data_IF_573411791673
#
_entry.id   IF_573411791673
#
_cell.length_a   1.000
_cell.length_b   1.000
_cell.length_c   1.000
_cell.angle_alpha   90.00
_cell.angle_beta   90.00
_cell.angle_gamma   90.00
#
_symmetry.space_group_name_H-M   'P 1'
#
loop_
_entity.id
_entity.type
_entity.pdbx_description
1 polymer ?
#
# COMPACT_ATOMS: atom_id res chain seq x y z
N UNK A 1 -0.32 19.74 -25.45
CA UNK A 1 -1.03 19.09 -24.78
C UNK A 1 0.22 18.18 -23.61
N UNK A 2 -0.24 17.88 -22.37
CA UNK A 2 0.92 17.75 -21.74
C UNK A 2 0.16 16.64 -21.18
N UNK A 3 0.79 15.13 -20.88
CA UNK A 3 0.07 14.08 -19.62
C UNK A 3 0.71 13.91 -18.43
N UNK A 4 0.38 13.90 -17.54
CA UNK A 4 0.86 13.27 -15.99
C UNK A 4 -0.02 11.88 -15.49
N UNK A 5 0.82 11.04 -14.68
CA UNK A 5 -0.07 10.31 -13.99
C UNK A 5 -0.28 10.73 -11.97
N UNK A 6 -1.43 10.63 -11.67
CA UNK A 6 -1.43 10.38 -10.53
C UNK A 6 -1.22 9.13 -9.66
N UNK A 7 -0.15 8.10 -10.47
CA UNK A 7 0.39 7.11 -10.13
C UNK A 7 1.25 6.68 -10.24
N UNK A 8 2.83 6.02 -9.29
CA UNK A 8 3.25 5.10 -9.84
C UNK A 8 2.61 3.68 -10.10
N UNK A 9 2.56 2.78 -11.15
CA UNK A 9 2.66 1.58 -11.27
C UNK A 9 2.45 0.85 -10.16
N UNK A 10 1.25 -0.01 -10.37
CA UNK A 10 1.62 -1.25 -9.47
C UNK A 10 1.98 -0.64 -7.58
N UNK A 11 1.13 -0.20 -7.25
CA UNK A 11 1.08 0.37 -6.14
C UNK A 11 -0.07 0.18 -5.31
N UNK A 12 -0.39 -0.36 -4.04
CA UNK A 12 -1.60 -0.38 -3.10
C UNK A 12 -2.49 0.67 -3.26
N UNK A 13 -1.12 1.83 -3.07
CA UNK A 13 -1.86 3.40 -2.22
C UNK A 13 -1.09 4.48 -3.59
N UNK A 14 -1.50 4.44 -4.68
CA UNK A 14 -1.41 5.63 -5.93
C UNK A 14 -0.99 6.51 -5.19
N UNK A 15 -1.29 7.56 -4.14
CA UNK A 15 -0.84 8.31 -3.44
C UNK A 15 -0.15 8.56 -2.88
N UNK A 16 1.23 8.56 -3.11
CA UNK A 16 2.44 8.61 -2.83
C UNK A 16 3.40 10.21 -2.65
N UNK A 17 3.80 10.44 -1.66
CA UNK A 17 4.19 11.48 -1.49
C UNK A 17 5.35 12.01 -2.84
N UNK A 18 5.79 11.22 -3.45
CA UNK A 18 6.79 11.33 -4.78
C UNK A 18 5.28 11.49 -5.94
N UNK A 19 4.41 11.30 -6.24
CA UNK A 19 3.49 11.76 -6.95
C UNK A 19 3.05 13.07 -6.83
N UNK A 20 3.10 13.47 -5.59
CA UNK A 20 2.71 15.23 -5.34
C UNK A 20 3.91 16.04 -6.08
N UNK A 21 4.97 15.31 -5.36
CA UNK A 21 6.21 16.36 -6.48
C UNK A 21 6.64 16.27 -7.73
N UNK A 22 6.15 15.24 -8.21
CA UNK A 22 6.06 14.74 -9.91
C UNK A 22 4.66 15.77 -10.65
N UNK A 23 3.53 15.84 -10.09
CA UNK A 23 2.67 16.14 -10.66
C UNK A 23 3.16 17.87 -10.48
N UNK A 24 3.04 18.48 -9.32
CA UNK A 24 3.81 19.91 -9.29
C UNK A 24 5.03 19.97 -10.29
N UNK A 25 6.13 19.26 -10.23
CA UNK A 25 7.20 20.03 -11.41
C UNK A 25 6.41 19.92 -12.82
N UNK A 26 5.51 18.62 -13.02
CA UNK A 26 4.95 18.49 -14.15
C UNK A 26 4.10 19.78 -15.01
N UNK A 27 3.35 20.31 -13.80
CA UNK A 27 2.49 21.14 -14.43
C UNK A 27 3.07 22.68 -14.19
N UNK A 28 4.10 22.93 -13.48
CA UNK A 28 5.11 24.02 -13.42
C UNK A 28 5.61 24.31 -14.90
N UNK A 29 6.31 23.02 -15.40
CA UNK A 29 7.15 23.13 -16.79
C UNK A 29 6.11 23.22 -17.85
N UNK A 30 4.38 22.41 -17.79
CA UNK A 30 3.55 22.94 -18.58
C UNK A 30 3.42 24.13 -18.84
N UNK A 31 3.55 24.61 -17.93
CA UNK A 31 3.07 26.26 -17.98
C UNK A 31 4.36 27.16 -17.92
N UNK A 32 5.48 27.06 -18.11
CA UNK A 32 6.89 27.77 -18.63
C UNK A 32 6.46 27.20 -19.89
N UNK A 33 6.47 26.30 -20.31
CA UNK A 33 6.42 25.87 -21.82
C UNK A 33 4.96 26.09 -22.71
N UNK A 34 4.10 26.66 -22.01
CA UNK A 34 3.09 27.48 -22.62
C UNK A 34 2.16 26.08 -23.38
N UNK A 35 2.10 24.94 -22.66
CA UNK A 35 1.18 23.81 -23.43
C UNK A 35 -0.59 24.36 -23.36
N UNK A 36 -1.07 24.06 -24.06
CA UNK A 36 -2.69 24.43 -24.06
C UNK A 36 -3.30 23.52 -23.64
N UNK A 37 -2.69 22.72 -22.84
CA UNK A 37 -4.00 21.90 -21.79
C UNK A 37 -2.92 20.54 -20.96
N UNK A 38 -3.48 20.73 -20.13
CA UNK A 38 -2.95 19.64 -18.83
C UNK A 38 -4.11 18.21 -18.87
N UNK A 39 -3.12 17.25 -19.21
CA UNK A 39 -3.73 15.89 -18.54
C UNK A 39 -3.84 15.34 -17.35
N UNK A 40 -4.22 15.14 -16.40
CA UNK A 40 -4.24 13.96 -15.44
C UNK A 40 -5.01 12.44 -16.03
N UNK A 41 -3.71 11.34 -15.95
CA UNK A 41 -4.37 9.89 -15.86
C UNK A 41 -4.34 9.48 -15.19
N UNK A 42 -5.47 8.36 -15.04
CA UNK A 42 -5.73 7.39 -13.69
C UNK A 42 -5.29 5.38 -14.16
N UNK A 43 -4.79 4.89 -13.50
CA UNK A 43 -4.43 3.71 -13.86
C UNK A 43 -4.44 3.06 -12.84
N UNK A 44 -5.83 2.48 -12.67
CA UNK A 44 -6.36 1.84 -11.73
C UNK A 44 -6.53 0.62 -11.84
N UNK A 45 -5.67 -0.40 -12.43
CA UNK A 45 -5.39 -1.29 -12.40
C UNK A 45 -5.00 -2.33 -11.54
N UNK A 46 -4.54 -1.43 -10.36
CA UNK A 46 -3.96 -2.34 -9.48
C UNK A 46 -4.49 -1.62 -7.84
N UNK A 47 -4.96 -0.49 -7.95
CA UNK A 47 -5.45 0.42 -6.84
C UNK A 47 -6.55 -0.29 -6.88
N UNK A 48 -7.20 -1.02 -5.09
CA UNK A 48 -8.84 -1.30 -5.56
C UNK A 48 -9.92 -0.28 -5.24
N UNK A 49 -9.19 0.95 -4.94
CA UNK A 49 -10.34 1.85 -4.63
C UNK A 49 -9.68 3.12 -5.11
N UNK A 50 -11.06 3.56 -5.55
CA UNK A 50 -10.87 4.93 -6.65
C UNK A 50 -10.78 5.78 -5.16
N UNK A 51 -11.07 6.12 -4.34
CA UNK A 51 -10.92 6.64 -3.08
C UNK A 51 -9.77 7.24 -2.99
N UNK A 52 -8.20 6.57 -3.07
CA UNK A 52 -7.35 6.06 -2.59
C UNK A 52 -6.25 7.33 -3.99
N UNK A 53 -6.71 7.50 -5.23
CA UNK A 53 -6.71 8.90 -6.10
C UNK A 53 -7.09 9.90 -5.59
N UNK A 54 -7.69 10.52 -4.68
CA UNK A 54 -8.36 11.85 -4.57
C UNK A 54 -7.18 13.05 -3.89
N UNK A 55 -5.84 12.45 -3.60
CA UNK A 55 -5.01 13.42 -3.26
C UNK A 55 -4.22 13.88 -4.50
N UNK A 56 -3.66 12.68 -5.41
CA UNK A 56 -3.14 12.64 -6.35
C UNK A 56 -4.16 14.13 -7.70
N UNK A 57 -5.41 13.37 -7.46
CA UNK A 57 -6.12 14.30 -8.25
C UNK A 57 -6.70 15.42 -7.55
N UNK A 58 -6.41 15.93 -6.37
CA UNK A 58 -6.70 17.24 -6.11
C UNK A 58 -5.34 17.97 -6.02
N UNK A 59 -3.96 17.13 -5.80
CA UNK A 59 -2.78 18.13 -6.10
C UNK A 59 -2.81 18.11 -8.01
N UNK A 60 -2.79 17.50 -8.73
CA UNK A 60 -3.05 18.29 -10.09
C UNK A 60 -4.47 19.47 -9.77
N UNK A 61 -4.93 18.93 -9.76
CA UNK A 61 -6.23 20.83 -9.50
C UNK A 61 -5.25 22.08 -9.12
N UNK A 62 -4.93 21.52 -8.10
CA UNK A 62 -4.10 22.86 -7.17
C UNK A 62 -2.81 23.34 -7.89
N UNK A 63 -2.13 22.73 -8.56
CA UNK A 63 -0.64 22.55 -9.34
C UNK A 63 -0.85 23.36 -10.42
N UNK A 64 -1.83 22.88 -11.56
CA UNK A 64 -2.45 22.96 -12.85
C UNK A 64 -3.49 24.37 -12.91
N UNK A 65 -4.05 24.94 -11.59
CA UNK A 65 -4.80 25.92 -11.17
C UNK A 65 -3.66 27.13 -10.79
N UNK A 66 -2.81 26.33 -9.97
CA UNK A 66 -2.33 27.82 -8.95
C UNK A 66 -0.92 27.58 -8.97
N UNK A 67 -0.30 27.01 -10.22
CA UNK A 67 0.95 26.82 -10.04
C UNK A 67 1.77 26.60 -9.26
N UNK A 68 3.18 26.54 -9.08
CA UNK A 68 4.36 26.36 -7.65
C UNK A 68 3.88 27.44 -6.40
N UNK A 69 2.61 27.94 -6.19
CA UNK A 69 2.68 29.28 -5.52
C UNK A 69 2.50 28.77 -3.80
N UNK A 70 2.00 26.89 -3.76
CA UNK A 70 1.75 26.16 -2.32
C UNK A 70 2.73 25.23 -2.78
N UNK A 71 3.10 24.95 -1.10
CA UNK A 71 4.20 23.99 -1.28
C UNK A 71 3.69 22.85 -1.06
N UNK A 72 4.47 21.44 -0.54
CA UNK A 72 3.60 20.65 -0.85
C UNK A 72 3.13 20.06 0.60
N UNK A 73 3.60 20.36 1.63
CA UNK A 73 3.65 20.49 3.19
C UNK A 73 1.99 21.20 3.37
N UNK A 74 2.40 22.62 2.77
CA UNK A 74 0.70 23.09 3.03
C UNK A 74 -0.54 23.06 1.83
N UNK A 75 -0.07 21.90 0.67
CA UNK A 75 -1.08 21.67 0.10
C UNK A 75 -1.52 20.26 0.92
N UNK A 76 -0.68 19.41 1.60
CA UNK A 76 -1.02 18.26 2.24
C UNK A 76 -2.23 18.87 3.50
N UNK A 77 -1.92 19.44 3.84
CA UNK A 77 -2.76 20.35 5.13
C UNK A 77 -3.89 20.76 4.29
N UNK A 78 -4.06 21.51 3.62
CA UNK A 78 -4.96 22.03 2.87
C UNK A 78 -5.60 20.80 2.35
N UNK A 79 -5.36 20.07 1.64
CA UNK A 79 -6.26 18.68 1.27
C UNK A 79 -7.10 18.13 2.58
N UNK A 80 -5.90 17.65 3.57
CA UNK A 80 -6.96 17.46 5.02
C UNK A 80 -8.15 18.34 5.36
N UNK A 81 -7.75 19.46 5.14
CA UNK A 81 -8.87 20.20 5.75
C UNK A 81 -10.06 20.67 4.75
N UNK A 82 -10.08 20.41 3.31
CA UNK A 82 -10.60 20.52 2.33
C UNK A 82 -11.46 18.96 2.52
N UNK A 83 -11.33 18.17 2.70
CA UNK A 83 -11.22 16.85 2.23
C UNK A 83 -12.03 16.07 3.84
N UNK A 84 -11.67 16.44 4.73
CA UNK A 84 -12.31 15.90 6.25
C UNK A 84 -12.48 16.67 7.21
N UNK A 85 -12.68 18.06 7.09
CA UNK A 85 -13.20 19.26 7.61
C UNK A 85 -11.83 19.99 8.16
N UNK A 86 -12.20 21.29 8.51
CA UNK A 86 -11.22 22.19 9.32
C UNK A 86 -11.13 21.78 10.86
N UNK A 87 -11.54 20.96 11.53
CA UNK A 87 -11.39 20.88 12.91
C UNK A 87 -10.10 19.79 13.29
N UNK A 88 -9.90 19.62 14.50
CA UNK A 88 -8.18 19.15 15.02
C UNK A 88 -8.65 17.85 14.20
N UNK A 89 -9.76 17.11 14.13
CA UNK A 89 -9.76 15.94 13.34
C UNK A 89 -9.11 15.55 12.22
N UNK A 90 -8.47 16.80 11.43
CA UNK A 90 -8.06 16.71 10.31
C UNK A 90 -6.72 16.47 10.12
N UNK A 91 -6.34 16.35 11.19
CA UNK A 91 -4.45 16.20 11.22
C UNK A 91 -4.53 15.27 11.60
N UNK A 92 -5.84 14.42 12.26
CA UNK A 92 -4.94 12.87 12.69
C UNK A 92 -5.23 11.94 11.11
N UNK A 93 -5.90 12.87 9.99
CA UNK A 93 -5.61 12.63 9.01
C UNK A 93 -4.35 12.08 8.49
N UNK A 94 -3.03 13.08 8.91
CA UNK A 94 -1.25 13.11 8.37
C UNK A 94 -1.11 11.48 8.63
N UNK A 95 -1.83 10.17 8.99
CA UNK A 95 -1.50 8.93 8.96
C UNK A 95 -1.39 8.57 7.41
N UNK A 96 -2.16 9.14 6.65
CA UNK A 96 -1.95 8.31 4.51
C UNK A 96 -0.30 8.97 4.38
N UNK A 97 0.23 10.09 5.31
CA UNK A 97 1.37 10.41 5.13
C UNK A 97 2.73 9.20 5.58
N UNK A 98 1.88 8.71 6.66
CA UNK A 98 2.86 8.06 7.62
C UNK A 98 2.89 6.44 6.95
N UNK A 99 1.41 6.09 5.96
CA UNK A 99 1.35 5.20 5.10
C UNK A 99 2.58 4.72 4.06
N UNK A 100 2.66 5.65 3.72
CA UNK A 100 4.05 5.64 2.24
C UNK A 100 5.52 4.70 2.47
N UNK A 101 5.34 5.07 2.98
CA UNK A 101 6.59 3.89 3.69
C UNK A 101 6.23 2.63 3.62
N UNK A 102 5.05 2.16 4.91
CA UNK A 102 4.84 0.69 4.84
C UNK A 102 4.29 0.83 3.50
N UNK A 103 3.40 0.86 2.78
CA UNK A 103 3.07 0.26 1.44
C UNK A 103 4.18 0.47 0.32
N UNK A 104 5.52 1.18 0.42
CA UNK A 104 6.32 1.22 -0.43
C UNK A 104 7.09 0.18 -0.16
N UNK A 105 7.48 -0.39 1.04
CA UNK A 105 7.76 -1.85 1.23
C UNK A 105 7.32 -2.83 0.93
N UNK A 106 5.91 -2.58 1.35
CA UNK A 106 4.94 -4.05 1.19
C UNK A 106 4.86 -3.87 -0.63
N UNK A 107 5.35 -3.39 -1.36
CA UNK A 107 5.33 -3.60 -2.93
C UNK A 107 6.29 -4.55 -3.47
N UNK A 108 7.76 -4.80 -2.59
CA UNK A 108 8.42 -5.63 -3.39
C UNK A 108 8.75 -6.90 -2.06
N UNK A 109 7.69 -6.93 -1.22
CA UNK A 109 8.17 -7.17 0.26
C UNK A 109 8.78 -8.91 -0.01
N UNK A 110 7.91 -9.07 -0.71
CA UNK A 110 7.84 -10.92 -1.39
C UNK A 110 8.84 -11.34 -2.29
N UNK A 111 9.07 -10.63 -2.76
CA UNK A 111 9.76 -10.54 -3.85
C UNK A 111 11.73 -10.71 -3.32
N UNK A 112 12.70 -11.65 -4.39
CA UNK A 112 13.80 -11.79 -4.09
C UNK A 112 14.56 -10.92 -4.09
N UNK A 113 15.82 -10.72 -3.26
CA UNK A 113 17.04 -9.41 -3.12
C UNK A 113 17.28 -8.92 -4.80
N UNK A 114 17.36 -7.76 -4.87
CA UNK A 114 17.75 -6.64 -6.21
C UNK A 114 16.20 -7.11 -7.08
N UNK A 115 14.95 -7.84 -7.06
CA UNK A 115 14.22 -7.94 -8.21
C UNK A 115 13.26 -6.93 -7.63
N UNK A 116 12.38 -5.92 -8.08
CA UNK A 116 11.60 -4.68 -8.18
C UNK A 116 10.39 -5.57 -9.01
N UNK A 117 9.06 -5.18 -8.24
CA UNK A 117 7.95 -5.55 -9.16
C UNK A 117 7.36 -4.50 -10.24
N UNK A 118 7.78 -3.45 -10.61
CA UNK A 118 8.00 -2.21 -12.31
C UNK A 118 8.94 -3.21 -12.92
N UNK A 119 9.88 -3.80 -12.73
CA UNK A 119 10.80 -4.57 -13.24
C UNK A 119 10.04 -5.85 -14.25
N UNK A 120 9.06 -6.27 -13.64
CA UNK A 120 8.14 -7.59 -14.15
C UNK A 120 6.98 -7.21 -14.46
N UNK A 121 6.63 -5.87 -14.82
CA UNK A 121 5.26 -5.69 -15.45
C UNK A 121 4.88 -6.18 -16.74
N UNK A 122 5.93 -6.26 -17.69
CA UNK A 122 5.10 -6.44 -19.08
C UNK A 122 5.76 -8.19 -19.20
N UNK A 123 5.95 -9.15 -18.38
CA UNK A 123 6.49 -10.45 -18.53
C UNK A 123 5.32 -11.32 -18.04
N UNK A 124 4.44 -11.64 -18.73
CA UNK A 124 3.83 -12.73 -18.02
C UNK A 124 4.15 -13.76 -17.33
N UNK A 125 3.47 -14.34 -15.65
CA UNK A 125 3.77 -15.36 -15.61
C UNK A 125 5.85 -15.26 -14.71
N UNK A 126 6.14 -14.18 -14.77
CA UNK A 126 7.16 -13.85 -14.11
C UNK A 126 7.48 -14.05 -13.20
N UNK A 127 6.39 -13.11 -12.36
CA UNK A 127 6.16 -12.80 -10.60
C UNK A 127 6.20 -13.91 -9.84
N UNK A 128 5.77 -14.95 -10.17
CA UNK A 128 5.73 -16.46 -9.48
C UNK A 128 7.34 -16.76 -9.30
N UNK A 129 8.22 -16.64 -10.07
CA UNK A 129 9.53 -17.09 -10.37
C UNK A 129 10.12 -16.47 -10.13
N UNK A 130 10.07 -15.22 -9.30
CA UNK A 130 10.58 -14.36 -8.62
C UNK A 130 10.77 -13.76 -6.79
N UNK A 131 9.59 -14.67 -6.37
CA UNK A 131 8.89 -14.89 -4.98
C UNK A 131 10.17 -15.59 -3.82
N UNK A 132 10.43 -14.77 -3.33
CA UNK A 132 11.75 -15.14 -2.37
C UNK A 132 11.69 -16.54 -1.74
N UNK A 133 13.10 -17.17 -1.66
CA UNK A 133 13.01 -19.00 -1.28
C UNK A 133 12.26 -18.79 0.24
N UNK A 134 11.80 -19.90 0.44
CA UNK A 134 11.34 -20.56 2.04
C UNK A 134 12.71 -20.94 3.01
N UNK A 135 12.98 -20.57 4.14
CA UNK A 135 14.05 -21.19 4.59
C UNK A 135 14.70 -22.78 4.62
N UNK A 136 15.62 -23.11 4.53
CA UNK A 136 16.62 -24.57 4.26
C UNK A 136 16.46 -24.77 5.67
N UNK A 137 15.43 -26.31 5.94
CA UNK A 137 15.59 -26.59 7.15
C UNK A 137 16.72 -27.07 7.66
N UNK A 138 18.13 -27.11 6.56
CA UNK A 138 19.36 -27.99 7.03
C UNK A 138 20.24 -26.83 7.26
N UNK A 139 19.98 -25.53 7.19
CA UNK A 139 21.04 -23.98 7.10
C UNK A 139 20.23 -23.48 7.90
N UNK A 140 20.31 -23.29 9.04
CA UNK A 140 18.94 -22.57 9.96
C UNK A 140 20.22 -20.86 10.14
N UNK A 141 19.07 -20.22 10.15
CA UNK A 141 19.62 -18.58 9.89
C UNK A 141 20.55 -18.24 8.75
N UNK A 142 20.56 -18.80 7.32
CA UNK A 142 20.92 -18.41 6.61
C UNK A 142 19.54 -17.54 5.48
N UNK A 143 18.74 -17.99 5.50
CA UNK A 143 16.96 -16.82 5.11
C UNK A 143 16.85 -15.82 5.76
N UNK A 144 17.56 -16.06 6.88
CA UNK A 144 17.32 -14.51 8.11
C UNK A 144 18.45 -13.39 7.62
N UNK A 145 19.98 -14.44 7.74
CA UNK A 145 20.99 -13.67 7.42
C UNK A 145 20.66 -12.94 5.94
N UNK A 146 19.93 -13.75 4.68
CA UNK A 146 19.99 -13.06 3.42
C UNK A 146 19.09 -11.79 3.25
N UNK A 147 18.25 -11.94 4.50
CA UNK A 147 17.20 -10.90 4.20
C UNK A 147 17.02 -9.90 5.18
N UNK A 148 18.10 -10.00 5.75
CA UNK A 148 18.35 -9.37 7.27
C UNK A 148 17.78 -7.80 6.88
N UNK A 149 18.19 -6.76 6.27
CA UNK A 149 17.91 -5.45 5.95
C UNK A 149 16.51 -5.24 5.82
N UNK A 150 16.21 -6.16 5.00
CA UNK A 150 14.46 -5.84 4.57
C UNK A 150 13.54 -6.22 5.94
N UNK A 151 14.23 -7.26 6.71
CA UNK A 151 13.56 -7.99 8.21
C UNK A 151 13.54 -6.82 9.49
N UNK A 152 14.27 -6.23 9.05
CA UNK A 152 14.77 -4.94 9.85
C UNK A 152 13.93 -3.86 9.54
N UNK A 153 13.64 -3.26 8.25
CA UNK A 153 12.96 -2.67 7.61
C UNK A 153 11.49 -3.04 7.83
N UNK A 154 11.14 -3.92 7.84
CA UNK A 154 9.62 -4.95 8.20
C UNK A 154 9.21 -4.21 9.97
N UNK A 155 10.22 -4.58 10.52
CA UNK A 155 10.34 -4.45 12.15
C UNK A 155 9.88 -2.52 12.37
N UNK A 156 10.68 -1.59 11.44
CA UNK A 156 10.46 -0.20 11.60
C UNK A 156 9.29 0.06 11.35
N UNK A 157 8.65 -0.52 10.01
CA UNK A 157 7.40 -0.51 9.43
C UNK A 157 6.46 -0.53 9.90
N UNK A 158 6.41 -1.61 10.48
CA UNK A 158 5.34 -2.47 11.24
C UNK A 158 5.24 -1.47 12.84
N UNK A 159 6.37 -0.97 13.26
CA UNK A 159 5.83 0.42 14.52
C UNK A 159 4.96 1.22 14.27
N UNK A 160 5.40 1.56 12.77
CA UNK A 160 4.72 2.75 12.15
C UNK A 160 3.05 2.15 11.41
N UNK A 161 3.19 1.54 11.73
CA UNK A 161 1.77 0.94 11.12
C UNK A 161 1.11 0.96 12.32
N UNK A 162 1.17 0.14 13.64
CA UNK A 162 0.37 -0.10 14.18
C UNK A 162 -0.33 1.20 15.05
N UNK A 163 0.97 2.63 14.83
CA UNK A 163 0.71 4.11 14.96
C UNK A 163 -1.18 4.59 14.31
N UNK A 164 -0.74 4.35 13.20
CA UNK A 164 -1.72 4.23 11.94
C UNK A 164 -2.88 3.69 12.50
N UNK A 165 -2.89 2.42 12.77
CA UNK A 165 -3.86 1.44 13.53
C UNK A 165 -4.68 2.18 14.32
N UNK A 166 -4.22 2.67 15.66
CA UNK A 166 -4.47 3.90 16.74
C UNK A 166 -5.15 4.68 16.28
N UNK A 167 -4.39 5.10 15.05
CA UNK A 167 -5.23 6.68 14.84
C UNK A 167 -6.77 6.13 13.99
N UNK A 168 -6.90 5.20 13.29
CA UNK A 168 -7.71 5.09 12.19
C UNK A 168 -8.54 4.12 13.32
N UNK A 169 -8.16 3.50 14.78
CA UNK A 169 -9.86 3.17 15.37
C UNK A 169 -10.22 4.35 15.89
N UNK A 170 -9.22 5.13 16.37
CA UNK A 170 -9.86 6.71 16.90
C UNK A 170 -10.64 7.30 16.05
N UNK A 171 -10.29 7.26 14.36
CA UNK A 171 -11.21 8.12 13.87
C UNK A 171 -12.44 7.38 13.23
N UNK A 172 -12.65 5.81 13.24
CA UNK A 172 -13.66 5.23 13.45
C UNK A 172 -14.73 5.03 14.28
N UNK A 173 -14.25 5.78 15.65
CA UNK A 173 -15.26 6.16 16.58
C UNK A 173 -15.70 7.76 16.50
N UNK A 174 -14.67 7.91 16.12
CA UNK A 174 -14.84 9.69 16.09
C UNK A 174 -15.68 10.61 15.41
N UNK A 175 -15.38 10.17 13.43
CA UNK A 175 -15.49 10.36 12.72
C UNK A 175 -16.97 9.84 12.14
N UNK A 176 -18.04 10.20 11.90
CA UNK A 176 -19.40 9.33 11.42
C UNK A 176 -19.64 9.60 10.04
N UNK A 177 -18.96 10.94 9.72
CA UNK A 177 -18.80 11.19 7.96
C UNK A 177 -18.03 10.27 7.13
N UNK A 178 -16.85 9.83 7.49
CA UNK A 178 -15.64 9.36 6.81
C UNK A 178 -15.70 8.38 6.79
N UNK A 179 -16.65 6.88 7.46
CA UNK A 179 -16.60 5.99 7.63
C UNK A 179 -16.02 4.78 6.75
N UNK A 180 -16.59 4.93 5.57
CA UNK A 180 -15.94 4.40 3.94
C UNK A 180 -14.68 4.87 3.71
N UNK A 181 -13.98 6.47 4.38
CA UNK A 181 -12.75 6.01 3.57
C UNK A 181 -12.10 5.62 4.86
N UNK A 182 -12.33 5.71 5.86
CA UNK A 182 -11.57 5.02 7.25
C UNK A 182 -11.71 3.46 6.99
N UNK A 183 -12.46 2.64 6.60
CA UNK A 183 -12.82 1.69 5.92
C UNK A 183 -11.49 1.17 5.31
N UNK A 184 -11.69 1.78 3.92
CA UNK A 184 -10.66 1.49 3.06
C UNK A 184 -9.07 1.54 3.58
N UNK A 185 -8.53 2.79 4.31
CA UNK A 185 -6.89 2.66 4.64
C UNK A 185 -7.17 1.06 5.92
N UNK A 186 -8.18 1.51 6.69
CA UNK A 186 -8.09 -0.36 7.46
C UNK A 186 -7.95 -1.01 6.52
N UNK A 187 -8.12 -1.48 5.60
CA UNK A 187 -8.15 -2.96 4.49
C UNK A 187 -6.59 -2.52 3.55
N UNK A 188 -6.19 -1.23 3.47
CA UNK A 188 -4.61 -1.43 3.00
C UNK A 188 -3.61 -1.67 4.29
N UNK A 189 -3.70 -0.69 5.32
CA UNK A 189 -3.10 -1.43 6.62
C UNK A 189 -3.00 -2.81 7.02
N UNK A 190 -4.04 -3.44 6.67
CA UNK A 190 -4.54 -4.70 7.16
C UNK A 190 -3.39 -5.52 6.49
N UNK A 191 -3.90 -5.40 4.99
CA UNK A 191 -2.87 -6.20 3.66
C UNK A 191 -1.54 -6.20 4.05
N UNK A 192 -0.98 -5.27 4.14
CA UNK A 192 0.35 -4.84 4.45
C UNK A 192 0.72 -5.01 5.68
N UNK A 193 0.53 -5.12 6.97
CA UNK A 193 0.36 -6.11 8.01
C UNK A 193 0.43 -7.12 8.11
N UNK A 194 -1.01 -8.22 7.38
CA UNK A 194 -0.50 -9.43 6.73
C UNK A 194 0.71 -10.31 6.38
N UNK A 195 1.69 -9.29 5.38
CA UNK A 195 2.64 -10.22 4.41
C UNK A 195 3.71 -9.88 5.66
N UNK A 196 3.73 -8.41 6.25
CA UNK A 196 4.65 -8.05 7.28
C UNK A 196 4.57 -9.24 8.35
N UNK A 197 3.51 -9.89 9.11
CA UNK A 197 3.42 -10.99 9.83
C UNK A 197 4.14 -12.34 9.32
N UNK A 198 3.76 -12.81 8.56
CA UNK A 198 4.14 -13.93 7.79
C UNK A 198 5.68 -13.82 7.89
N UNK A 199 6.33 -12.69 6.88
CA UNK A 199 7.78 -12.36 7.21
C UNK A 199 8.25 -12.65 8.46
N UNK A 200 7.68 -12.05 9.25
CA UNK A 200 8.33 -11.99 10.83
C UNK A 200 8.13 -13.73 11.25
N UNK A 201 7.28 -14.37 11.33
CA UNK A 201 7.45 -15.83 11.45
C UNK A 201 7.58 -16.59 10.48
N UNK A 202 8.20 -16.62 9.29
CA UNK A 202 8.96 -17.26 8.70
C UNK A 202 10.69 -16.84 9.02
N UNK A 203 11.03 -15.98 9.64
CA UNK A 203 12.36 -15.60 10.68
C UNK A 203 12.32 -16.17 11.47
N UNK A 204 11.15 -15.89 12.33
CA UNK A 204 11.02 -16.92 13.70
C UNK A 204 11.72 -18.40 13.58
N UNK A 205 10.97 -19.14 12.46
CA UNK A 205 11.02 -20.48 12.29
C UNK A 205 12.27 -20.49 11.83
N UNK A 206 12.98 -19.86 10.94
CA UNK A 206 14.15 -19.87 10.16
C UNK A 206 15.20 -19.50 11.23
N UNK A 207 15.29 -19.16 12.64
CA UNK A 207 15.72 -18.78 13.93
C UNK A 207 15.59 -19.97 14.63
N UNK A 208 14.45 -20.21 14.79
CA UNK A 208 14.00 -21.80 15.92
C UNK A 208 15.12 -22.76 16.28
N UNK A 209 15.39 -23.10 17.68
CA UNK A 209 16.46 -23.50 17.88
C UNK A 209 15.75 -24.97 18.79
N UNK A 210 14.98 -25.36 18.47
CA UNK A 210 14.34 -26.44 18.95
C UNK A 210 12.63 -27.09 18.18
N UNK A 211 12.77 -27.97 17.91
CA UNK A 211 11.39 -28.17 17.13
C UNK A 211 9.84 -28.05 17.48
N UNK A 212 10.27 -28.54 19.03
CA UNK A 212 8.81 -27.21 19.57
C UNK A 212 8.51 -25.64 18.99
N UNK A 213 9.34 -25.32 19.03
CA UNK A 213 9.48 -23.68 18.72
C UNK A 213 9.02 -23.69 17.17
N UNK A 214 9.65 -24.72 16.00
CA UNK A 214 9.55 -24.67 14.68
C UNK A 214 7.69 -24.95 14.58
N UNK A 215 7.22 -26.10 15.42
CA UNK A 215 6.00 -26.82 15.46
C UNK A 215 4.95 -25.32 15.50
N UNK A 216 5.26 -24.80 16.51
CA UNK A 216 4.41 -23.58 17.16
C UNK A 216 4.22 -22.64 16.21
N UNK A 217 5.40 -22.63 15.69
CA UNK A 217 5.15 -21.33 14.72
C UNK A 217 4.61 -21.39 13.32
N UNK A 218 5.08 -23.04 13.00
CA UNK A 218 4.34 -23.62 11.80
C UNK A 218 2.44 -24.08 12.33
N UNK A 219 1.96 -23.65 13.36
CA UNK A 219 0.39 -23.49 13.82
C UNK A 219 0.06 -21.88 13.76
N UNK A 220 0.87 -20.72 13.83
CA UNK A 220 0.75 -19.52 14.10
C UNK A 220 1.09 -18.89 12.83
N UNK A 221 1.46 -19.56 11.55
CA UNK A 221 1.68 -19.34 10.53
C UNK A 221 -0.04 -20.20 9.22
N UNK A 222 -0.36 -21.21 9.74
CA UNK A 222 -1.07 -22.09 9.62
C UNK A 222 -3.13 -21.27 9.80
N UNK A 223 -2.46 -20.80 11.28
CA UNK A 223 -3.57 -19.63 11.85
C UNK A 223 -3.68 -18.09 11.26
N UNK A 224 -2.62 -18.15 10.33
CA UNK A 224 -2.64 -16.49 10.00
C UNK A 224 -3.13 -16.97 8.48
N UNK A 225 -2.69 -17.95 7.68
CA UNK A 225 -3.05 -18.67 5.79
C UNK A 225 -5.13 -18.66 6.50
N UNK A 226 -5.54 -19.02 7.35
CA UNK A 226 -6.77 -19.48 7.43
C UNK A 226 -7.53 -17.81 7.95
N UNK A 227 -6.71 -16.94 8.54
CA UNK A 227 -7.29 -15.50 8.79
C UNK A 227 -7.43 -14.95 7.47
N UNK A 228 -6.79 -15.15 6.17
CA UNK A 228 -6.02 -14.50 5.19
C UNK A 228 -8.15 -14.75 4.37
N UNK A 229 -8.83 -15.53 4.41
CA UNK A 229 -9.99 -15.69 4.29
C UNK A 229 -11.25 -14.72 4.76
N UNK A 230 -11.14 -14.54 6.06
CA UNK A 230 -11.92 -13.62 6.53
C UNK A 230 -11.46 -12.03 6.51
N UNK A 231 -10.26 -11.99 6.30
CA UNK A 231 -9.78 -10.67 5.43
C UNK A 231 -9.82 -10.37 4.07
N UNK A 232 -10.32 -11.07 3.00
CA UNK A 232 -10.86 -11.00 1.90
C UNK A 232 -12.41 -10.80 2.29
N UNK A 233 -13.17 -11.36 2.90
CA UNK A 233 -14.32 -10.88 3.01
C UNK A 233 -14.87 -9.54 3.63
N UNK A 234 -14.08 -9.12 4.38
CA UNK A 234 -14.02 -7.61 4.86
C UNK A 234 -13.71 -6.86 3.34
N UNK A 235 -12.42 -7.13 2.91
CA UNK A 235 -12.28 -6.56 1.68
C UNK A 235 -13.34 -6.19 0.13
N UNK A 236 -13.39 -7.65 0.72
CA UNK A 236 -14.96 -7.50 -0.23
C UNK A 236 -16.20 -6.89 -0.27
N UNK A 237 -16.61 -6.75 1.12
CA UNK A 237 -17.34 -5.87 1.87
C UNK A 237 -17.27 -4.52 1.77
N UNK A 238 -15.91 -3.54 1.70
CA UNK A 238 -15.57 -2.27 1.87
C UNK A 238 -15.73 -2.42 0.14
N UNK A 239 -15.02 -2.86 -0.69
CA UNK A 239 -15.14 -2.63 -2.13
C UNK A 239 -16.71 -2.92 -2.98
N UNK A 240 -17.33 -3.50 -2.85
CA UNK A 240 -19.03 -3.64 -3.00
C UNK A 240 -20.08 -2.80 -2.26
N UNK A 241 -19.06 -1.54 -1.24
CA UNK A 241 -20.12 -0.23 -0.98
C UNK A 241 -20.15 0.71 -2.19
N UNK A 242 -18.91 0.64 -3.29
CA UNK A 242 -18.95 1.68 -4.58
C UNK A 242 -18.83 0.90 -5.69
N UNK A 243 -18.56 -0.25 -5.58
CA UNK A 243 -18.65 -0.68 -6.90
C UNK A 243 -18.91 -2.35 -7.11
N UNK A 244 -19.61 -2.98 -8.08
CA UNK A 244 -19.68 -4.29 -8.34
C UNK A 244 -18.53 -5.11 -8.33
N UNK A 245 -18.90 -6.08 -7.49
CA UNK A 245 -17.87 -6.99 -7.62
C UNK A 245 -18.68 -8.21 -8.57
N UNK A 246 -17.71 -8.62 -9.88
CA UNK A 246 -18.06 -9.52 -10.60
C UNK A 246 -17.33 -10.93 -10.55
N UNK A 247 -17.94 -11.70 -9.85
CA UNK A 247 -17.79 -12.99 -9.18
C UNK A 247 -18.05 -14.22 -10.42
N UNK A 248 -17.48 -15.03 -10.60
CA UNK A 248 -15.86 -15.14 -10.50
C UNK A 248 -14.86 -14.62 -11.13
N UNK A 249 -14.95 -14.33 -12.43
CA UNK A 249 -14.49 -13.87 -12.95
C UNK A 249 -13.64 -12.15 -12.40
N UNK A 250 -12.60 -12.02 -13.26
CA UNK A 250 -12.02 -10.50 -12.72
C UNK A 250 -12.36 -10.18 -11.51
N UNK A 251 -12.20 -11.18 -10.35
CA UNK A 251 -11.84 -11.24 -8.91
C UNK A 251 -10.86 -9.77 -9.02
N UNK A 252 -11.07 -8.48 -7.99
CA UNK A 252 -10.12 -7.68 -7.72
C UNK A 252 -8.89 -8.04 -7.03
N UNK A 253 -8.43 -9.25 -6.48
CA UNK A 253 -7.50 -9.63 -5.47
C UNK A 253 -7.23 -11.02 -6.90
N UNK A 254 -7.55 -11.66 -7.69
CA UNK A 254 -7.55 -12.59 -8.64
C UNK A 254 -7.13 -12.12 -9.90
N UNK A 255 -7.60 -10.59 -10.64
CA UNK A 255 -6.51 -9.79 -11.29
C UNK A 255 -5.36 -9.35 -11.18
N UNK A 256 -4.94 -9.24 -9.62
CA UNK A 256 -3.46 -8.71 -9.08
C UNK A 256 -3.03 -10.12 -9.00
N UNK A 257 -2.30 -11.11 -10.31
CA UNK A 257 -2.07 -12.67 -9.60
C UNK A 257 -0.67 -12.41 -8.73
N UNK A 258 -0.26 -11.14 -8.87
CA UNK A 258 0.98 -10.65 -7.68
C UNK A 258 0.95 -10.08 -6.44
N UNK A 259 -0.39 -10.49 -5.93
CA UNK A 259 -0.62 -9.77 -4.56
C UNK A 259 -1.54 -11.12 -3.75
N UNK A 260 -1.45 -11.92 -4.78
CA UNK A 260 -2.42 -13.02 -4.19
C UNK A 260 -1.81 -13.75 -3.04
N UNK A 261 -2.46 -14.22 -1.68
CA UNK A 261 -1.80 -14.54 -0.56
C UNK A 261 -1.88 -16.11 -0.46
N UNK A 262 -2.51 -16.39 -1.47
CA UNK A 262 -2.39 -17.98 -2.19
C UNK A 262 -1.49 -18.81 -2.05
N UNK A 263 -0.43 -17.91 -3.27
CA UNK A 263 0.72 -18.18 -3.47
C UNK A 263 1.72 -18.25 -2.79
N UNK A 264 1.93 -17.58 -1.52
CA UNK A 264 2.79 -17.85 -0.22
C UNK A 264 2.23 -19.27 0.19
#
# INVERSE_FOLDING_TARGET
MGATSAQTRWTLMPQRESNIDQIKIFAQQSIDRNYNGLLLTLWDDDSPHFELYKRGIAAFAEYSWAGMKRTKEEFKTSFRHRTFGSSSKSEDYAFIDALDKPVALWTNVLLEEGIHRNSLVHRENVIEQHVMDLPDFNDKGAWAAKYADRLENISKQSESLEEVKKILAKLKSQDATNQYTIAIYEQVSALVEYNFKALKKIEAFDLAISADEEIKILFELQELIQKFGTFRQEFEKVYSQSRILNKPENYILDQDHHNHPEEI
#
